data_IF_781638302118
#
_entry.id   IF_781638302118
#
_cell.length_a   1.000
_cell.length_b   1.000
_cell.length_c   1.000
_cell.angle_alpha   90.00
_cell.angle_beta   90.00
_cell.angle_gamma   90.00
#
_symmetry.space_group_name_H-M   'P 1'
#
loop_
_entity.id
_entity.type
_entity.pdbx_description
1 polymer ?
#
# COMPACT_ATOMS: atom_id res chain seq x y z
N UNK A 1 7.41 7.54 -18.43
CA UNK A 1 7.47 6.71 -16.66
C UNK A 1 5.93 7.19 -16.55
N UNK A 2 5.20 6.36 -16.16
CA UNK A 2 3.74 6.61 -15.41
C UNK A 2 3.75 7.60 -14.31
N UNK A 3 3.64 8.82 -13.85
CA UNK A 3 3.21 9.46 -12.76
C UNK A 3 2.25 8.65 -11.82
N UNK A 4 2.72 7.60 -11.34
CA UNK A 4 1.64 6.79 -10.19
C UNK A 4 1.37 7.80 -9.22
N UNK A 5 -0.02 7.66 -8.11
CA UNK A 5 -0.21 8.67 -7.22
C UNK A 5 0.18 8.21 -5.92
N UNK A 6 0.98 8.63 -5.58
CA UNK A 6 1.56 8.55 -3.62
C UNK A 6 1.22 9.21 -2.97
N UNK A 7 0.17 9.03 -1.44
CA UNK A 7 -0.17 9.61 -0.97
C UNK A 7 -0.23 8.49 0.77
N UNK A 8 -0.63 9.36 1.31
CA UNK A 8 -0.58 8.80 3.09
C UNK A 8 -1.57 9.47 3.57
N UNK A 9 -2.44 8.36 4.51
CA UNK A 9 -3.15 9.32 5.24
C UNK A 9 -3.32 8.73 6.85
N UNK A 10 -3.79 9.41 7.94
CA UNK A 10 -3.96 8.65 9.42
C UNK A 10 -5.22 7.88 9.12
N UNK A 11 -5.63 7.11 9.89
CA UNK A 11 -6.33 5.78 9.80
C UNK A 11 -6.23 5.39 11.44
N UNK A 12 -7.29 5.26 11.98
CA UNK A 12 -7.74 4.65 13.13
C UNK A 12 -7.84 3.43 12.85
N UNK A 13 -7.07 2.65 12.18
CA UNK A 13 -6.84 1.12 12.37
C UNK A 13 -5.63 0.76 13.12
N UNK A 14 -5.49 0.03 13.74
CA UNK A 14 -4.48 -0.17 14.92
C UNK A 14 -3.19 -0.91 14.26
N UNK A 15 -3.05 -1.04 12.73
CA UNK A 15 -2.26 -1.98 11.79
C UNK A 15 -1.86 -1.05 10.49
N UNK A 16 -0.60 -0.38 10.29
CA UNK A 16 -0.74 -0.10 9.00
C UNK A 16 -1.32 -0.94 7.75
N UNK A 17 -1.57 -0.76 6.58
CA UNK A 17 -1.77 -0.53 5.82
C UNK A 17 -1.51 0.11 4.23
N UNK A 18 -0.80 -0.82 3.22
CA UNK A 18 -0.69 -0.27 1.74
C UNK A 18 -2.07 -0.47 1.19
N UNK A 19 -2.80 0.18 0.46
CA UNK A 19 -3.40 0.32 -0.73
C UNK A 19 -2.81 0.29 -1.91
N UNK A 20 -2.74 -0.51 -2.91
CA UNK A 20 -2.24 -0.30 -4.20
C UNK A 20 -3.58 -0.22 -5.14
N UNK A 21 -3.40 -0.22 -6.25
CA UNK A 21 -4.57 0.04 -7.00
C UNK A 21 -3.69 -0.57 -8.28
N UNK A 22 -3.36 -1.84 -9.08
CA UNK A 22 -2.87 -2.29 -10.05
C UNK A 22 -3.95 -2.34 -11.38
N UNK A 23 -3.10 -2.21 -12.63
CA UNK A 23 -3.53 -2.75 -13.54
C UNK A 23 -2.76 -3.61 -14.51
N UNK A 24 -3.63 -5.14 -14.82
CA UNK A 24 -3.50 -6.29 -15.55
C UNK A 24 -3.87 -6.67 -16.49
N UNK A 25 -3.58 -6.96 -17.55
CA UNK A 25 -4.89 -7.86 -18.08
C UNK A 25 -6.04 -7.47 -18.49
N UNK A 26 -6.27 -5.98 -18.55
CA UNK A 26 -7.53 -5.42 -19.08
C UNK A 26 -8.95 -5.12 -17.62
N UNK A 27 -8.04 -5.64 -15.90
CA UNK A 27 -8.79 -5.22 -15.35
C UNK A 27 -7.93 -4.69 -14.04
N UNK A 28 -8.81 -4.05 -12.95
CA UNK A 28 -8.11 -3.49 -11.93
C UNK A 28 -7.95 -4.57 -10.85
N UNK A 29 -6.96 -4.50 -9.94
CA UNK A 29 -6.67 -5.39 -8.95
C UNK A 29 -6.52 -4.44 -7.88
N UNK A 30 -7.50 -4.37 -6.62
CA UNK A 30 -7.28 -3.70 -5.57
C UNK A 30 -6.51 -4.23 -4.41
N UNK A 31 -5.19 -3.43 -3.99
CA UNK A 31 -4.45 -4.75 -2.63
C UNK A 31 -4.53 -3.75 -1.47
N UNK A 32 -4.87 -4.69 -0.84
CA UNK A 32 -4.15 -4.05 0.65
C UNK A 32 -2.84 -5.46 1.19
N UNK A 33 -2.14 -4.57 1.48
CA UNK A 33 -0.74 -5.27 1.71
C UNK A 33 -0.46 -4.80 3.51
N UNK A 34 -0.30 -5.70 4.54
CA UNK A 34 0.04 -5.33 6.11
C UNK A 34 1.24 -5.83 6.19
N UNK A 35 1.97 -4.60 6.13
CA UNK A 35 3.68 -4.61 6.42
C UNK A 35 4.33 -5.46 7.76
N UNK A 36 3.49 -5.62 8.58
CA UNK A 36 3.77 -5.99 9.92
C UNK A 36 3.72 -7.60 9.88
N UNK A 37 2.81 -7.97 8.89
CA UNK A 37 2.51 -9.38 8.39
C UNK A 37 2.73 -9.94 7.64
N UNK A 38 3.12 -9.39 6.41
CA UNK A 38 3.40 -9.49 5.10
C UNK A 38 1.86 -10.14 4.42
N UNK A 39 1.45 -9.92 4.77
CA UNK A 39 -0.68 -10.40 4.11
C UNK A 39 -0.76 -9.75 3.03
N UNK A 40 -1.27 -10.39 2.22
CA UNK A 40 -1.94 -9.23 1.17
C UNK A 40 -2.94 -9.81 0.91
N UNK A 41 -4.08 -9.19 0.70
CA UNK A 41 -5.73 -9.51 0.02
C UNK A 41 -6.16 -8.33 -0.89
N UNK A 42 -7.41 -9.07 -1.53
CA UNK A 42 -7.45 -8.66 -2.70
C UNK A 42 -9.17 -8.25 -2.34
N UNK A 43 -9.20 -7.23 -1.61
CA UNK A 43 -10.95 -6.99 -0.95
C UNK A 43 -11.91 -6.70 -2.06
N UNK A 44 -13.11 -6.71 -1.46
CA UNK A 44 -14.21 -6.44 -2.66
C UNK A 44 -14.05 -4.83 -2.57
N UNK A 45 -14.36 -4.09 -3.59
CA UNK A 45 -14.38 -2.66 -4.24
C UNK A 45 -15.17 -1.79 -2.87
N UNK A 46 -16.26 -2.25 -2.30
CA UNK A 46 -17.25 -1.51 -1.05
C UNK A 46 -16.02 -1.35 0.33
N UNK A 47 -15.26 -2.56 0.74
CA UNK A 47 -14.39 -2.48 1.83
C UNK A 47 -13.29 -1.65 1.15
N UNK A 48 -12.56 -1.43 0.11
CA UNK A 48 -11.42 -0.47 -0.18
C UNK A 48 -12.04 0.75 -0.06
N UNK A 49 -13.57 1.53 -0.70
CA UNK A 49 -13.85 2.52 -0.49
C UNK A 49 -14.28 2.83 1.35
N UNK A 50 -14.74 1.49 2.01
CA UNK A 50 -14.74 2.46 3.08
C UNK A 50 -13.16 2.48 4.24
N UNK A 51 -12.10 2.03 3.77
CA UNK A 51 -10.93 2.29 4.41
C UNK A 51 -10.37 3.39 3.60
N UNK A 52 -10.36 4.03 2.50
CA UNK A 52 -9.77 4.86 1.86
C UNK A 52 -10.21 6.05 1.75
N UNK A 53 -11.52 6.17 1.75
CA UNK A 53 -12.80 7.31 2.31
C UNK A 53 -12.03 8.58 3.21
N UNK A 54 -12.04 9.44 2.57
CA UNK A 54 -11.74 10.94 3.34
C UNK A 54 -12.27 12.02 3.58
N UNK A 55 -12.39 12.94 4.68
CA UNK A 55 -13.05 14.37 4.46
C UNK A 55 -11.50 14.66 3.93
N UNK A 56 -12.48 16.44 3.27
CA UNK A 56 -11.42 17.26 3.04
C UNK A 56 -10.40 18.17 4.29
N UNK A 57 -11.19 17.65 5.89
CA UNK A 57 -10.28 17.76 6.86
C UNK A 57 -9.01 17.12 7.31
N UNK A 58 -9.24 15.77 6.39
CA UNK A 58 -8.19 14.50 6.93
C UNK A 58 -6.87 15.29 6.68
N UNK A 59 -6.27 14.87 8.03
CA UNK A 59 -4.98 15.24 8.00
C UNK A 59 -3.96 14.00 7.31
N UNK A 60 -3.25 14.55 6.58
CA UNK A 60 -2.23 13.76 5.38
C UNK A 60 -0.93 13.48 6.70
N UNK A 61 -0.99 12.00 6.56
CA UNK A 61 0.46 11.64 7.77
C UNK A 61 1.56 12.06 6.85
N UNK A 62 2.70 12.55 8.02
CA UNK A 62 3.58 12.89 7.39
C UNK A 62 4.71 11.00 7.57
N UNK A 63 4.90 11.08 6.33
CA UNK A 63 5.60 9.72 5.88
C UNK A 63 6.11 9.87 4.57
N UNK A 64 7.57 9.26 4.98
CA UNK A 64 9.06 9.83 3.54
C UNK A 64 8.12 9.02 2.62
N UNK A 65 7.92 9.39 1.00
CA UNK A 65 7.69 9.20 -0.22
C UNK A 65 8.49 7.92 -0.37
N UNK A 66 9.90 7.99 -0.35
CA UNK A 66 10.43 6.82 -0.30
C UNK A 66 10.38 6.09 0.29
N UNK A 67 10.19 5.87 1.17
CA UNK A 67 9.55 4.42 2.22
C UNK A 67 8.61 3.87 1.68
N UNK A 68 7.16 4.75 1.87
CA UNK A 68 5.96 4.33 0.42
C UNK A 68 6.68 3.71 -0.37
N UNK A 69 7.91 4.34 -1.24
CA UNK A 69 8.25 3.51 -2.67
C UNK A 69 8.53 1.96 -2.35
N UNK A 70 9.13 1.93 -1.15
CA UNK A 70 9.87 0.77 -0.57
C UNK A 70 9.10 -0.50 -0.49
N UNK A 71 7.77 -0.14 0.34
CA UNK A 71 6.54 -1.01 0.51
C UNK A 71 6.57 -1.62 -0.41
N UNK A 72 5.58 -0.45 -1.61
CA UNK A 72 5.19 -0.41 -2.67
C UNK A 72 5.79 -1.61 -4.01
N UNK A 73 7.50 -1.76 -3.66
CA UNK A 73 7.69 -2.84 -4.42
C UNK A 73 7.81 -3.90 -4.21
N UNK A 74 8.05 -4.05 -2.63
CA UNK A 74 7.89 -4.87 -1.93
C UNK A 74 5.94 -5.84 -1.95
N UNK A 75 5.43 -5.17 -1.95
CA UNK A 75 4.03 -5.43 -2.26
C UNK A 75 3.64 -5.93 -3.59
N UNK A 76 4.36 -5.29 -4.65
CA UNK A 76 3.96 -5.41 -5.73
C UNK A 76 4.67 -6.62 -6.16
N UNK A 77 5.91 -6.92 -5.69
CA UNK A 77 6.87 -8.20 -6.01
C UNK A 77 5.82 -9.46 -5.47
N UNK A 78 5.12 -9.20 -4.08
CA UNK A 78 4.12 -10.38 -3.67
C UNK A 78 3.22 -10.80 -4.44
N UNK A 79 2.53 -9.68 -4.71
CA UNK A 79 1.30 -10.17 -5.63
C UNK A 79 1.73 -10.51 -6.79
N UNK A 80 2.89 -10.40 -7.46
CA UNK A 80 3.53 -11.08 -8.78
C UNK A 80 3.49 -12.19 -8.98
N UNK A 81 4.24 -12.27 -7.44
CA UNK A 81 4.54 -13.97 -7.09
C UNK A 81 3.75 -14.73 -6.50
N UNK A 82 2.76 -14.14 -6.15
CA UNK A 82 1.52 -14.99 -5.84
C UNK A 82 0.49 -15.12 -7.18
N UNK A 83 0.88 -14.15 -7.79
CA UNK A 83 -0.29 -14.78 -9.57
C UNK A 83 0.65 -15.32 -10.44
N UNK A 84 2.31 -15.81 -10.14
CA UNK A 84 2.83 -15.58 -11.33
C UNK A 84 2.91 -14.60 -12.68
N UNK A 85 2.75 -13.61 -12.02
CA UNK A 85 3.25 -12.44 -13.30
C UNK A 85 4.60 -11.90 -12.90
N UNK A 86 5.20 -11.51 -14.46
CA UNK A 86 6.14 -10.70 -14.16
C UNK A 86 5.73 -9.18 -13.73
N UNK A 87 6.56 -8.55 -12.89
CA UNK A 87 6.38 -6.82 -12.33
C UNK A 87 6.01 -5.73 -13.69
N UNK A 88 6.80 -6.02 -14.64
CA UNK A 88 6.63 -5.19 -16.11
C UNK A 88 5.28 -5.41 -16.39
N UNK A 89 4.85 -6.30 -16.48
CA UNK A 89 3.27 -6.32 -16.64
C UNK A 89 2.43 -5.98 -16.51
N UNK A 90 2.34 -4.96 -15.45
CA UNK A 90 1.95 -4.55 -14.32
C UNK A 90 1.94 -3.42 -14.45
N UNK A 91 0.59 -2.36 -14.40
CA UNK A 91 1.06 -0.75 -14.30
C UNK A 91 0.13 -0.49 -13.26
N UNK A 92 1.24 -0.03 -11.93
CA UNK A 92 0.95 0.79 -10.69
C UNK A 92 -0.07 1.92 -11.25
N UNK A 93 -1.16 2.32 -10.59
CA UNK A 93 -2.06 3.18 -10.85
C UNK A 93 -2.07 3.93 -9.77
N UNK A 94 -2.13 3.50 -8.44
CA UNK A 94 -1.99 4.63 -7.10
C UNK A 94 -1.76 3.72 -6.31
N UNK A 95 -0.91 4.68 -4.93
CA UNK A 95 -0.60 3.80 -3.42
C UNK A 95 -0.69 4.96 -2.73
N UNK A 96 -1.45 4.10 -1.80
CA UNK A 96 -2.28 5.12 -0.52
C UNK A 96 -1.49 4.17 0.80
N UNK A 97 -0.59 4.86 1.43
CA UNK A 97 -0.09 4.24 2.95
C UNK A 97 -1.20 4.96 4.11
N UNK A 98 -1.76 3.88 4.88
CA UNK A 98 -3.31 3.91 6.23
C UNK A 98 -2.02 4.25 7.32
N UNK A 99 -1.66 5.11 7.59
CA UNK A 99 -0.96 5.36 9.04
C UNK A 99 -1.48 4.96 10.40
N UNK A 100 -1.65 4.38 11.16
CA UNK A 100 -2.04 4.16 12.52
C UNK A 100 -1.55 5.16 12.96
N UNK A 101 -2.57 5.87 13.73
CA UNK A 101 -2.46 7.07 14.72
C UNK A 101 -1.72 6.72 15.97
N UNK A 102 -1.78 5.35 16.48
CA UNK A 102 -0.62 5.38 17.60
C UNK A 102 0.40 4.81 17.08
N UNK A 103 0.79 5.31 15.66
CA UNK A 103 2.47 4.70 14.84
C UNK A 103 3.16 6.02 15.19
N UNK A 104 4.24 5.68 15.63
CA UNK A 104 5.22 6.99 15.78
C UNK A 104 5.84 7.17 14.16
N UNK A 105 6.36 8.52 13.93
CA UNK A 105 6.78 9.02 12.45
C UNK A 105 7.98 7.78 11.86
N UNK A 106 8.55 6.98 12.88
CA UNK A 106 9.82 6.40 12.32
C UNK A 106 9.21 5.05 11.54
N UNK A 107 9.25 5.34 10.51
CA UNK A 107 8.56 4.27 9.74
C UNK A 107 9.68 3.04 9.29
N UNK A 108 11.21 3.47 9.33
CA UNK A 108 12.15 2.36 9.08
C UNK A 108 12.28 1.54 10.03
N UNK A 109 11.58 1.40 10.74
CA UNK A 109 11.78 -0.35 12.22
C UNK A 109 11.19 -1.04 10.82
N UNK A 110 9.29 -0.48 10.15
CA UNK A 110 8.52 -1.45 9.16
C UNK A 110 9.56 -2.48 8.01
N UNK A 111 10.25 -1.02 7.34
CA UNK A 111 11.11 -1.98 6.35
C UNK A 111 11.90 -2.39 6.86
N UNK A 112 13.23 -2.57 7.97
CA UNK A 112 14.09 -3.34 9.03
C UNK A 112 13.54 -4.98 8.46
N UNK A 113 12.36 -4.86 9.21
CA UNK A 113 11.52 -6.61 9.32
C UNK A 113 11.62 -6.90 8.31
N UNK A 114 11.25 -6.97 6.79
CA UNK A 114 11.09 -7.01 6.03
C UNK A 114 12.50 -7.58 4.96
N UNK A 115 13.36 -6.86 5.42
CA UNK A 115 14.69 -7.54 4.61
C UNK A 115 15.32 -8.95 5.37
N UNK A 116 14.69 -8.80 6.47
CA UNK A 116 15.31 -10.79 7.40
C UNK A 116 14.47 -11.84 7.24
N UNK A 117 13.59 -11.64 6.25
CA UNK A 117 13.44 -13.04 6.17
C UNK A 117 13.18 -13.80 4.60
#
# INVERSE_FOLDING_TARGET
MADDLISSKLSSDKEPLLYMLLFHQNKYHSIFYNPNTNKLTEPEIVIVLNKIACEESTPTANVNYDEIEALSNICLELWCKNNQIYPDDVERICRLYLKPESQEDNFTELLLKNQSS
#
